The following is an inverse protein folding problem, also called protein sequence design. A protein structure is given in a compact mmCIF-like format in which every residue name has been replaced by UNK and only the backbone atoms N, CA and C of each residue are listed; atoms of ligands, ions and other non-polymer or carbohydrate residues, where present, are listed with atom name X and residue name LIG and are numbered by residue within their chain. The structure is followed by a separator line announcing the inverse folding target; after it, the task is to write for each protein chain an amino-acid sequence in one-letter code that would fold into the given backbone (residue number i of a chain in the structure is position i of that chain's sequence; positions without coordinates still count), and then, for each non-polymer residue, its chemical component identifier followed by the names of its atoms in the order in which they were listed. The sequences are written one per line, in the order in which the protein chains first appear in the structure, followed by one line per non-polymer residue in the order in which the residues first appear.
data_IF_953635547274
#
_entry.id   IF_953635547274
#
_cell.length_a   1.000
_cell.length_b   1.000
_cell.length_c   1.000
_cell.angle_alpha   90.00
_cell.angle_beta   90.00
_cell.angle_gamma   90.00
#
_symmetry.space_group_name_H-M   'P 1'
#
loop_
_entity.id
_entity.type
_entity.pdbx_description
1 polymer ?
#
# COMPACT_ATOMS: atom_id res chain seq x y z
N UNK A 1 -3.15 -0.08 -17.63
CA UNK A 1 -3.58 0.51 -16.45
C UNK A 1 -4.16 1.92 -16.80
N UNK A 2 -5.37 2.37 -16.59
CA UNK A 2 -6.20 3.67 -17.30
C UNK A 2 -5.60 4.53 -15.74
N UNK A 3 -4.29 5.63 -16.13
CA UNK A 3 -3.95 6.48 -15.22
C UNK A 3 -4.85 7.49 -15.63
N UNK A 4 -5.51 8.17 -14.39
CA UNK A 4 -6.05 9.09 -14.13
C UNK A 4 -4.77 10.50 -14.35
N UNK A 5 -4.83 10.97 -15.88
CA UNK A 5 -3.87 12.08 -15.88
C UNK A 5 -4.28 13.40 -15.08
N UNK A 6 -3.14 13.79 -14.26
CA UNK A 6 -3.28 14.43 -13.29
C UNK A 6 -3.63 14.78 -11.96
N UNK A 7 -4.25 13.72 -11.45
CA UNK A 7 -4.17 13.53 -10.08
C UNK A 7 -2.62 13.77 -9.51
N UNK A 8 -2.55 14.82 -8.39
CA UNK A 8 -0.86 14.84 -8.19
C UNK A 8 -1.43 14.83 -6.85
N UNK A 9 -3.08 14.23 -6.32
CA UNK A 9 -3.48 14.57 -4.09
C UNK A 9 -3.78 13.07 -4.32
N UNK A 10 -3.60 12.32 -2.78
CA UNK A 10 -4.48 11.41 -2.49
C UNK A 10 -5.78 11.37 -2.52
N UNK A 11 -6.46 12.66 -2.20
CA UNK A 11 -7.42 13.14 -2.01
C UNK A 11 -8.42 13.17 -3.36
N UNK A 12 -7.53 14.00 -4.93
CA UNK A 12 -8.46 13.78 -5.92
C UNK A 12 -8.09 12.39 -6.81
N UNK A 13 -6.79 11.34 -6.11
CA UNK A 13 -7.08 10.00 -6.43
C UNK A 13 -8.64 9.48 -5.97
N UNK A 14 -9.26 9.69 -4.60
CA UNK A 14 -10.07 8.95 -4.19
C UNK A 14 -11.54 9.57 -4.71
N UNK A 15 -11.84 10.92 -5.11
CA UNK A 15 -12.66 11.75 -5.83
C UNK A 15 -12.84 10.82 -6.96
N UNK A 16 -11.96 10.50 -7.87
CA UNK A 16 -12.42 9.88 -8.80
C UNK A 16 -12.54 8.31 -8.95
N UNK A 17 -12.74 7.50 -7.66
CA UNK A 17 -13.17 6.33 -7.62
C UNK A 17 -14.91 6.32 -7.64
N UNK A 18 -15.24 5.02 -8.24
CA UNK A 18 -16.52 5.32 -7.90
C UNK A 18 -16.76 4.76 -6.48
N UNK A 19 -18.29 5.44 -5.78
CA UNK A 19 -18.58 5.43 -4.59
C UNK A 19 -18.29 4.28 -3.11
N UNK A 20 -18.45 2.98 -4.11
CA UNK A 20 -18.14 1.92 -3.26
C UNK A 20 -16.62 1.81 -2.65
N UNK A 21 -15.66 1.89 -3.57
CA UNK A 21 -14.42 1.53 -3.86
C UNK A 21 -13.68 3.36 -2.62
N UNK A 22 -14.37 4.12 -3.29
CA UNK A 22 -14.00 5.51 -2.51
C UNK A 22 -14.01 5.48 -1.25
N UNK A 23 -15.66 5.18 -0.70
CA UNK A 23 -15.47 4.62 0.99
C UNK A 23 -14.45 3.32 1.47
N UNK A 24 -14.11 2.61 1.00
CA UNK A 24 -13.20 1.42 1.56
C UNK A 24 -11.64 2.14 1.41
N UNK A 25 -11.53 2.69 0.29
CA UNK A 25 -9.43 3.77 0.31
C UNK A 25 -9.78 4.30 1.34
N UNK A 26 -10.80 5.41 1.48
CA UNK A 26 -11.11 6.97 2.25
C UNK A 26 -10.79 6.57 3.57
N UNK A 27 -11.26 5.57 4.11
CA UNK A 27 -11.25 4.70 5.47
C UNK A 27 -9.79 4.45 5.73
N UNK A 28 -9.00 3.17 4.82
CA UNK A 28 -7.70 2.51 4.61
C UNK A 28 -7.05 4.25 4.54
N UNK A 29 -7.28 4.92 3.77
CA UNK A 29 -6.14 6.19 3.98
C UNK A 29 -6.31 7.12 5.44
N UNK A 30 -7.16 7.37 5.83
CA UNK A 30 -7.68 7.51 6.89
C UNK A 30 -6.65 7.04 8.30
N UNK A 31 -6.97 5.22 8.37
CA UNK A 31 -6.65 4.92 9.16
C UNK A 31 -4.83 4.15 8.98
N UNK A 32 -4.41 4.19 7.88
CA UNK A 32 -3.04 4.32 7.69
C UNK A 32 -2.65 5.69 7.64
N UNK A 33 -3.16 6.76 7.98
CA UNK A 33 -2.46 8.26 8.11
C UNK A 33 -2.35 8.42 9.68
N UNK A 34 -3.32 7.77 10.22
CA UNK A 34 -3.44 7.50 11.88
C UNK A 34 -2.47 6.22 12.43
N UNK A 35 -2.20 5.75 12.02
CA UNK A 35 -1.18 4.52 12.22
C UNK A 35 0.55 4.97 12.00
N UNK A 36 0.42 5.57 11.33
CA UNK A 36 1.67 5.71 10.29
C UNK A 36 1.66 7.13 10.55
N UNK A 37 1.83 8.31 11.23
CA UNK A 37 1.92 9.81 11.08
C UNK A 37 3.34 10.51 10.21
N UNK A 38 4.16 9.77 10.50
CA UNK A 38 5.33 10.38 10.25
C UNK A 38 5.56 10.10 8.60
N UNK A 39 4.69 8.80 7.74
CA UNK A 39 4.99 8.56 6.41
C UNK A 39 3.77 9.84 5.63
N UNK A 40 4.81 10.70 5.04
CA UNK A 40 3.64 11.69 4.06
C UNK A 40 3.00 10.98 2.93
N UNK A 41 1.68 11.27 2.59
CA UNK A 41 0.89 10.42 1.62
C UNK A 41 1.50 10.96 0.08
N UNK A 42 1.78 10.42 -0.55
CA UNK A 42 2.24 11.28 -1.88
C UNK A 42 1.36 10.42 -3.11
N UNK A 43 2.00 10.94 -4.86
CA UNK A 43 1.86 10.20 -5.64
C UNK A 43 3.04 9.40 -5.86
N UNK A 44 2.83 8.22 -6.26
CA UNK A 44 3.74 7.43 -6.76
C UNK A 44 3.74 6.39 -7.95
N UNK A 45 4.04 6.52 -9.15
CA UNK A 45 3.44 5.46 -10.27
C UNK A 45 2.08 6.09 -10.52
N UNK A 46 1.28 6.56 -10.00
CA UNK A 46 -0.27 6.70 -10.26
C UNK A 46 -0.76 6.03 -9.35
N UNK A 47 -0.37 5.89 -8.25
CA UNK A 47 -0.65 5.36 -7.13
C UNK A 47 -0.90 6.11 -5.86
N UNK A 48 -1.14 6.12 -5.08
CA UNK A 48 -0.81 6.71 -3.39
C UNK A 48 0.09 5.62 -2.79
N UNK A 49 1.26 6.61 -2.66
CA UNK A 49 2.46 5.55 -1.96
C UNK A 49 2.30 6.79 -0.44
N UNK A 50 2.88 5.65 0.23
CA UNK A 50 3.61 6.68 1.60
C UNK A 50 4.68 6.03 1.69
N UNK A 51 6.07 7.13 2.22
CA UNK A 51 7.26 6.67 2.80
C UNK A 51 7.69 7.13 1.26
N UNK A 52 7.67 7.84 0.63
CA UNK A 52 8.62 8.05 -0.69
C UNK A 52 9.80 7.82 -0.65
N UNK A 53 10.51 7.19 -1.40
CA UNK A 53 12.42 7.25 -1.02
C UNK A 53 12.99 6.38 -2.12
N UNK A 54 14.28 6.20 -1.73
CA UNK A 54 15.17 5.59 -2.76
C UNK A 54 15.42 4.05 -2.69
N UNK A 55 15.29 3.37 -3.52
CA UNK A 55 15.21 2.40 -3.81
C UNK A 55 15.98 1.54 -4.70
N UNK A 56 17.02 0.57 -4.46
CA UNK A 56 18.05 -0.08 -5.21
C UNK A 56 17.50 -1.28 -5.39
N UNK A 57 17.58 -2.00 -6.12
CA UNK A 57 17.41 -3.37 -6.51
C UNK A 57 18.65 -3.94 -6.42
N UNK A 58 19.21 -5.08 -6.23
CA UNK A 58 20.41 -5.89 -6.19
C UNK A 58 20.72 -6.01 -7.78
N UNK A 59 19.89 -6.19 -8.66
CA UNK A 59 20.09 -5.88 -10.24
C UNK A 59 20.60 -4.82 -10.40
N UNK A 60 20.48 -3.55 -9.72
CA UNK A 60 20.91 -2.27 -10.31
C UNK A 60 19.81 -1.44 -10.63
N UNK A 61 18.78 -1.77 -10.66
CA UNK A 61 17.82 -0.59 -10.65
C UNK A 61 17.77 -0.08 -9.67
N UNK A 62 17.92 1.67 -9.71
CA UNK A 62 17.37 2.42 -9.06
C UNK A 62 16.20 3.45 -8.81
N UNK A 63 15.61 3.82 -8.28
CA UNK A 63 14.56 4.55 -8.07
C UNK A 63 13.57 5.22 -6.69
N UNK A 64 12.52 5.46 -7.79
CA UNK A 64 12.03 5.84 -6.19
C UNK A 64 10.59 4.72 -5.79
N UNK A 65 10.34 4.88 -4.85
CA UNK A 65 9.54 3.35 -4.25
C UNK A 65 8.62 3.82 -3.37
N UNK A 66 7.96 3.84 -2.69
CA UNK A 66 6.78 3.70 -1.42
C UNK A 66 7.45 2.13 -1.05
N UNK A 67 7.36 2.77 0.97
CA UNK A 67 6.86 1.55 1.31
C UNK A 67 6.11 1.04 1.65
N UNK A 68 4.52 1.67 1.28
CA UNK A 68 2.75 1.83 1.62
C UNK A 68 2.87 2.19 0.50
N UNK A 69 1.99 1.23 -0.44
CA UNK A 69 1.24 1.88 -1.64
C UNK A 69 -0.40 1.49 -1.89
N UNK A 70 -1.26 2.67 -2.56
CA UNK A 70 -2.35 2.15 -2.52
C UNK A 70 -2.84 2.26 -3.53
N UNK A 71 -3.03 1.39 -4.50
CA UNK A 71 -3.46 1.08 -6.04
C UNK A 71 -5.14 0.61 -5.94
N UNK A 72 -5.57 1.52 -7.50
CA UNK A 72 -6.83 1.19 -7.83
C UNK A 72 -7.09 0.15 -8.73
N UNK A 73 -7.00 -0.96 -8.85
CA UNK A 73 -6.87 -1.81 -10.23
C UNK A 73 -7.88 -1.90 -10.90
N UNK A 74 -8.32 -2.42 -11.89
CA UNK A 74 -9.41 -2.83 -13.13
C UNK A 74 -10.75 -3.08 -12.21
N UNK A 75 -10.13 -4.17 -11.27
CA UNK A 75 -11.56 -5.13 -10.99
C UNK A 75 -11.80 -5.36 -9.44
N UNK A 76 -10.56 -4.87 -8.82
CA UNK A 76 -10.19 -4.90 -7.34
C UNK A 76 -8.76 -3.90 -6.60
N UNK A 77 -8.63 -4.08 -5.24
CA UNK A 77 -8.54 -3.06 -4.61
C UNK A 77 -6.67 -3.38 -4.36
N UNK A 78 -5.87 -2.88 -4.02
CA UNK A 78 -4.26 -3.40 -4.28
C UNK A 78 -3.63 -3.09 -2.90
N UNK A 79 -3.42 -3.26 -1.50
CA UNK A 79 -2.15 -2.35 -1.18
C UNK A 79 -1.03 -3.22 -1.31
N UNK A 80 -0.03 -2.40 -1.20
CA UNK A 80 1.41 -2.74 -1.59
C UNK A 80 1.90 -2.52 -0.34
N UNK A 81 2.57 -3.42 0.37
CA UNK A 81 3.48 -3.17 1.27
C UNK A 81 4.91 -3.85 0.93
N UNK A 82 5.70 -2.73 0.46
CA UNK A 82 7.15 -3.23 0.18
C UNK A 82 8.26 -2.89 1.30
N UNK A 83 7.77 -3.44 2.89
CA UNK A 83 9.08 -3.33 3.27
C UNK A 83 8.94 -5.18 3.80
N UNK A 84 10.33 -5.37 4.06
CA UNK A 84 10.66 -6.70 4.65
C UNK A 84 11.27 -6.77 5.78
N UNK A 85 11.09 -7.55 6.15
CA UNK A 85 11.95 -8.01 8.00
C UNK A 85 13.35 -8.03 7.91
N UNK A 86 13.84 -8.27 8.96
CA UNK A 86 15.14 -8.33 9.25
C UNK A 86 15.98 -9.85 8.30
N UNK A 87 14.63 -10.56 8.48
CA UNK A 87 15.42 -11.65 7.35
C UNK A 87 14.88 -11.65 6.03
N UNK A 88 14.62 -10.62 5.53
CA UNK A 88 14.41 -10.69 4.01
C UNK A 88 13.12 -10.72 3.59
N UNK A 89 11.96 -11.12 4.59
CA UNK A 89 10.96 -11.79 4.55
C UNK A 89 9.42 -10.73 4.10
N UNK A 90 8.78 -10.79 3.30
CA UNK A 90 7.69 -10.26 3.36
C UNK A 90 6.43 -10.08 4.55
N UNK A 91 6.33 -8.77 4.77
CA UNK A 91 5.24 -8.64 5.65
C UNK A 91 3.86 -9.51 5.90
N UNK A 92 3.42 -9.16 4.23
CA UNK A 92 2.10 -9.66 3.68
C UNK A 92 2.34 -11.05 3.05
N UNK A 93 3.45 -11.95 2.95
CA UNK A 93 3.43 -13.12 3.37
C UNK A 93 3.51 -14.14 4.18
N UNK A 94 4.09 -13.44 5.34
CA UNK A 94 3.53 -14.12 6.58
C UNK A 94 2.69 -13.74 7.26
N UNK A 95 1.71 -12.36 7.08
CA UNK A 95 0.68 -11.86 7.74
C UNK A 95 -0.45 -12.62 6.65
N UNK A 96 -0.30 -13.22 5.51
CA UNK A 96 -1.66 -13.71 4.60
C UNK A 96 -2.43 -14.46 5.25
N UNK A 97 -2.02 -15.41 6.14
CA UNK A 97 -3.20 -16.14 7.11
C UNK A 97 -4.29 -15.59 7.36
N UNK A 98 -3.43 -13.82 8.32
CA UNK A 98 -4.08 -12.77 9.30
C UNK A 98 -5.16 -11.84 8.36
N UNK A 99 -4.53 -11.82 7.22
CA UNK A 99 -5.39 -10.65 6.29
C UNK A 99 -7.14 -11.27 6.24
N UNK A 100 -7.97 -12.66 5.96
CA UNK A 100 -8.52 -12.62 6.10
C UNK A 100 -9.02 -13.35 4.45
N UNK A 101 -9.71 -12.81 4.12
CA UNK A 101 -10.53 -13.82 3.06
C UNK A 101 -10.30 -12.39 2.04
N UNK A 102 -8.95 -12.14 1.43
CA UNK A 102 -7.76 -11.93 0.47
C UNK A 102 -6.74 -12.29 -0.28
N UNK A 103 -6.48 -11.81 -1.25
CA UNK A 103 -5.37 -12.31 -2.26
C UNK A 103 -4.04 -11.57 -2.07
N UNK A 104 -3.54 -12.08 -1.24
CA UNK A 104 -1.66 -11.52 -0.80
C UNK A 104 -1.28 -12.57 -2.08
N UNK A 105 -0.05 -11.41 -2.61
CA UNK A 105 1.10 -11.83 -2.98
C UNK A 105 2.34 -11.76 -2.05
N UNK A 106 3.40 -11.67 -2.16
CA UNK A 106 4.85 -11.25 -2.30
C UNK A 106 4.16 -9.88 -0.83
N UNK A 107 4.78 -8.54 -1.53
CA UNK A 107 4.45 -7.56 -0.88
C UNK A 107 3.00 -7.01 -1.29
N UNK A 108 1.88 -7.87 -1.86
CA UNK A 108 0.79 -6.85 -2.15
C UNK A 108 -1.02 -7.75 -1.73
N UNK A 109 -1.34 -6.79 -1.31
CA UNK A 109 -2.65 -7.33 -0.89
C UNK A 109 -4.21 -7.08 -1.75
N UNK A 110 -4.35 -7.92 -2.28
CA UNK A 110 -5.45 -7.36 -2.96
C UNK A 110 -7.03 -8.00 -2.77
N UNK A 111 -7.56 -6.78 -2.66
CA UNK A 111 -9.31 -7.40 -1.93
C UNK A 111 -10.22 -6.38 -2.82
N UNK A 112 -11.74 -6.98 -2.87
CA UNK A 112 -12.53 -5.99 -3.44
C UNK A 112 -13.33 -5.55 -2.92
N UNK A 113 -13.95 -6.20 -1.50
CA UNK A 113 -14.24 -5.12 -0.27
C UNK A 113 -13.71 -4.93 0.81
N UNK A 114 -13.75 -3.89 1.40
CA UNK A 114 -12.76 -3.82 2.96
C UNK A 114 -13.20 -4.90 3.81
N UNK A 115 -15.06 -5.39 3.74
CA UNK A 115 -15.42 -6.34 4.81
C UNK A 115 -14.50 -8.16 4.72
N UNK A 116 -13.77 -7.95 3.88
CA UNK A 116 -12.64 -9.30 3.15
C UNK A 116 -11.60 -9.17 3.87
N UNK A 117 -10.99 -7.94 3.94
CA UNK A 117 -9.66 -7.67 4.51
C UNK A 117 -9.75 -7.06 6.10
N UNK A 118 -8.94 -8.45 7.02
CA UNK A 118 -8.91 -7.30 8.28
C UNK A 118 -8.13 -6.22 8.25
N UNK A 119 -8.76 -5.39 8.48
CA UNK A 119 -8.27 -3.75 8.54
C UNK A 119 -6.97 -3.73 9.50
N UNK A 120 -7.40 -4.11 10.64
CA UNK A 120 -6.70 -4.55 11.72
C UNK A 120 -4.80 -4.62 11.87
N UNK A 121 -5.22 -6.23 11.21
CA UNK A 121 -3.80 -6.28 10.94
C UNK A 121 -3.18 -5.76 9.59
N UNK A 122 -3.83 -5.60 8.37
CA UNK A 122 -3.82 -4.20 7.59
C UNK A 122 -2.69 -3.36 8.49
N UNK A 123 -3.18 -2.95 9.45
CA UNK A 123 -2.68 -1.46 9.87
C UNK A 123 -1.48 -1.95 10.88
N UNK A 124 -1.36 -3.13 11.47
CA UNK A 124 -0.43 -3.52 12.13
C UNK A 124 1.07 -4.09 11.25
N UNK A 125 0.39 -4.43 10.23
CA UNK A 125 1.73 -4.29 8.76
C UNK A 125 2.23 -3.40 7.76
N UNK A 126 1.39 -2.28 8.11
CA UNK A 126 1.76 -0.62 7.87
C UNK A 126 2.88 -0.39 9.26
N UNK A 127 2.22 -0.20 10.11
CA UNK A 127 3.58 0.05 11.34
C UNK A 127 4.57 -0.13 11.17
N UNK A 128 4.44 -1.78 11.13
CA UNK A 128 5.70 -2.63 11.57
C UNK A 128 6.52 -2.16 9.83
N UNK A 129 6.27 -2.23 9.06
CA UNK A 129 6.34 -1.52 7.68
C UNK A 129 7.01 -0.48 7.90
N UNK A 130 6.54 0.87 8.22
CA UNK A 130 7.05 2.36 8.46
C UNK A 130 8.31 2.17 9.02
N UNK A 131 8.18 1.09 10.21
CA UNK A 131 9.49 1.07 11.33
C UNK A 131 10.64 0.34 10.28
N UNK A 132 10.30 -0.47 9.95
CA UNK A 132 11.37 -1.56 8.99
C UNK A 132 11.85 -1.11 7.70
N UNK A 133 13.35 -1.29 7.80
CA UNK A 133 13.53 -0.99 5.93
C UNK A 133 13.18 -1.03 4.93
N UNK A 134 13.33 -0.17 3.56
CA UNK A 134 12.59 -0.53 2.48
C UNK A 134 13.28 -2.19 1.80
N UNK A 135 13.03 -2.39 1.27
CA UNK A 135 13.94 -3.37 0.46
C UNK A 135 15.11 -2.48 0.03
N UNK A 136 16.31 -3.53 -0.02
CA UNK A 136 17.55 -3.43 -0.95
C UNK A 136 18.18 -1.65 -0.59
N UNK A 137 17.72 -1.46 0.58
CA UNK A 137 18.45 -0.49 1.62
C UNK A 137 19.30 -0.84 2.70
#
# INVERSE_FOLDING_TARGET
MKAAPDVTTPTAYLAALPPERKAALTTLHRAIRQAVPKLKPGMCHGMIGYGIGPYKTKSGCSGEWFKVGLANQKNNLALYICSVDADSRYLVEREAHRLGKVSCGKSCIRFKKLEQLDLDVALELVKEAATLPMLGV
#
